data_IF_338962114971
#
_entry.id   IF_338962114971
#
_cell.length_a   1.000
_cell.length_b   1.000
_cell.length_c   1.000
_cell.angle_alpha   90.00
_cell.angle_beta   90.00
_cell.angle_gamma   90.00
#
_symmetry.space_group_name_H-M   'P 1'
#
loop_
_entity.id
_entity.type
_entity.pdbx_description
1 polymer ?
#
# COMPACT_ATOMS: atom_id res chain seq x y z
N UNK A 1 -13.27 -12.59 -13.47
CA UNK A 1 -12.00 -13.97 -14.50
C UNK A 1 -11.00 -12.35 -14.15
N UNK A 2 -10.04 -12.95 -13.34
CA UNK A 2 -8.96 -12.30 -12.99
C UNK A 2 -8.09 -11.85 -14.47
N UNK A 3 -7.97 -10.51 -14.93
CA UNK A 3 -7.18 -10.06 -15.77
C UNK A 3 -5.59 -10.44 -15.29
N UNK A 4 -4.84 -11.14 -16.25
CA UNK A 4 -3.58 -11.14 -15.90
C UNK A 4 -2.74 -10.25 -16.88
N UNK A 5 -2.41 -9.27 -16.29
CA UNK A 5 -1.47 -8.26 -17.47
C UNK A 5 -0.02 -8.67 -17.91
N UNK A 6 0.77 -8.81 -18.57
CA UNK A 6 1.76 -8.85 -19.07
C UNK A 6 2.94 -8.11 -19.28
N UNK A 7 4.07 -8.37 -18.51
CA UNK A 7 5.32 -7.71 -18.48
C UNK A 7 6.35 -8.11 -19.09
N UNK A 8 7.18 -7.52 -20.26
CA UNK A 8 7.91 -8.24 -20.92
C UNK A 8 7.90 -10.05 -21.48
N UNK A 9 6.57 -10.44 -21.98
CA UNK A 9 6.06 -11.49 -22.07
C UNK A 9 5.81 -12.19 -20.76
N UNK A 10 6.08 -12.33 -19.56
CA UNK A 10 6.07 -12.87 -18.61
C UNK A 10 4.05 -12.55 -17.69
N UNK A 11 3.65 -13.26 -17.66
CA UNK A 11 2.35 -12.75 -16.96
C UNK A 11 2.53 -12.39 -15.28
N UNK A 12 2.23 -11.13 -15.17
CA UNK A 12 2.28 -10.33 -13.76
C UNK A 12 1.21 -9.92 -13.53
N UNK A 13 1.02 -9.94 -11.85
CA UNK A 13 -0.33 -9.10 -11.29
C UNK A 13 -0.14 -7.39 -11.88
N UNK A 14 -1.78 -7.48 -12.04
CA UNK A 14 -2.08 -6.20 -11.84
C UNK A 14 -1.21 -5.09 -10.92
N UNK A 15 -1.34 -5.20 -9.83
CA UNK A 15 -1.07 -4.83 -8.99
C UNK A 15 0.77 -5.05 -9.06
N UNK A 16 1.33 -5.43 -9.57
CA UNK A 16 3.23 -5.39 -10.10
C UNK A 16 3.22 -4.37 -10.95
N UNK A 17 2.56 -4.36 -12.02
CA UNK A 17 2.29 -2.98 -13.10
C UNK A 17 2.15 -1.91 -12.63
N UNK A 18 0.74 -1.86 -11.32
CA UNK A 18 0.72 -0.27 -10.67
C UNK A 18 1.99 -0.21 -9.86
N UNK A 19 2.66 -0.69 -9.44
CA UNK A 19 3.86 -0.34 -8.51
C UNK A 19 4.78 0.07 -9.12
N UNK A 20 5.06 -0.57 -10.03
CA UNK A 20 5.91 0.03 -11.67
C UNK A 20 5.90 1.14 -12.19
N UNK A 21 4.79 1.65 -12.06
CA UNK A 21 4.31 3.14 -12.19
C UNK A 21 3.90 4.09 -11.21
N UNK A 22 3.79 3.73 -10.20
CA UNK A 22 3.72 4.81 -8.69
C UNK A 22 5.12 5.00 -8.76
N UNK A 23 5.21 6.59 -8.58
CA UNK A 23 6.31 7.66 -8.60
C UNK A 23 7.00 8.14 -9.56
N UNK A 24 6.18 7.21 -10.14
CA UNK A 24 6.88 7.57 -12.21
C UNK A 24 5.98 8.89 -12.46
N UNK A 25 4.80 8.98 -12.05
CA UNK A 25 3.65 10.57 -12.53
C UNK A 25 2.59 9.46 -13.58
N UNK A 26 2.87 8.42 -14.33
CA UNK A 26 1.94 7.15 -15.12
C UNK A 26 1.17 6.56 -14.16
N UNK A 27 0.24 7.52 -13.31
CA UNK A 27 -0.67 5.69 -12.63
C UNK A 27 -2.18 6.21 -13.62
N UNK A 28 -3.01 5.56 -12.68
CA UNK A 28 -4.61 6.24 -13.38
C UNK A 28 -4.99 7.63 -13.26
N UNK A 29 -4.42 8.52 -11.98
CA UNK A 29 -4.15 9.90 -12.10
C UNK A 29 -3.46 10.43 -12.83
N UNK A 30 -2.25 10.16 -13.76
CA UNK A 30 -1.09 10.39 -14.74
C UNK A 30 -1.51 11.98 -15.12
N UNK A 31 -0.39 13.08 -15.01
CA UNK A 31 -0.58 14.15 -15.41
C UNK A 31 0.12 14.15 -16.81
N UNK A 32 1.01 12.85 -17.24
CA UNK A 32 0.84 13.12 -18.44
C UNK A 32 -0.03 12.42 -19.80
N UNK A 33 -1.14 12.42 -19.28
CA UNK A 33 -2.42 12.18 -20.47
C UNK A 33 -3.34 13.52 -19.79
N UNK A 34 -3.20 14.93 -20.60
CA UNK A 34 -4.69 15.92 -20.61
C UNK A 34 -6.00 15.16 -21.16
N UNK A 35 -6.73 15.02 -20.13
CA UNK A 35 -8.11 15.06 -20.81
C UNK A 35 -8.90 15.99 -21.31
N UNK A 36 -9.81 16.21 -21.94
CA UNK A 36 -10.67 17.50 -22.21
C UNK A 36 -11.72 17.58 -20.35
N UNK A 37 -11.20 18.89 -20.26
CA UNK A 37 -12.04 19.67 -19.23
C UNK A 37 -11.57 18.95 -18.48
N UNK A 38 -9.94 18.56 -18.12
CA UNK A 38 -9.21 18.54 -16.91
C UNK A 38 -8.60 20.08 -16.30
N UNK A 39 -8.41 20.65 -17.19
CA UNK A 39 -7.90 22.38 -16.54
C UNK A 39 -9.37 22.94 -15.81
N UNK A 40 -10.13 22.58 -16.39
CA UNK A 40 -11.49 23.01 -15.45
C UNK A 40 -11.45 22.00 -14.04
N UNK A 41 -11.87 20.73 -14.26
CA UNK A 41 -11.81 20.10 -12.69
C UNK A 41 -10.48 20.39 -12.07
N UNK A 42 -9.51 20.87 -12.76
CA UNK A 42 -8.65 21.25 -11.43
C UNK A 42 -8.44 22.55 -11.13
N UNK A 43 -9.09 23.94 -11.89
CA UNK A 43 -9.42 24.95 -11.13
C UNK A 43 -10.75 25.20 -9.81
N UNK A 44 -11.51 23.83 -10.48
CA UNK A 44 -12.48 23.83 -9.90
C UNK A 44 -12.31 23.13 -8.71
N UNK A 45 -11.52 21.97 -8.49
CA UNK A 45 -10.99 20.75 -7.52
C UNK A 45 -10.99 21.74 -5.96
N UNK A 46 -11.58 20.98 -4.86
CA UNK A 46 -11.41 20.81 -3.82
C UNK A 46 -9.61 21.09 -3.05
N UNK A 47 -9.38 21.82 -2.04
CA UNK A 47 -8.21 21.07 -1.40
C UNK A 47 -7.68 19.89 -1.09
N UNK A 48 -8.52 18.98 -0.69
CA UNK A 48 -8.21 17.81 -0.33
C UNK A 48 -8.20 17.04 -1.67
N UNK A 49 -8.75 17.55 -3.48
CA UNK A 49 -8.52 16.74 -4.32
C UNK A 49 -7.32 17.56 -5.01
N UNK A 50 -6.92 18.53 -5.13
CA UNK A 50 -5.76 19.33 -5.46
C UNK A 50 -4.53 18.77 -4.68
N UNK A 51 -4.80 18.59 -3.12
CA UNK A 51 -3.72 18.08 -2.85
C UNK A 51 -2.90 16.67 -3.22
N UNK A 52 -3.49 15.92 -3.56
CA UNK A 52 -3.36 14.89 -4.26
C UNK A 52 -3.03 14.75 -5.86
N UNK A 53 -3.09 15.52 -6.58
CA UNK A 53 -2.02 16.01 -7.95
C UNK A 53 -1.04 16.88 -7.62
N UNK A 54 -0.93 17.42 -6.60
CA UNK A 54 0.21 18.00 -6.00
C UNK A 54 1.34 17.08 -5.16
N UNK A 55 0.91 16.02 -4.42
CA UNK A 55 1.48 15.03 -3.57
C UNK A 55 2.14 13.84 -5.04
N UNK A 56 1.55 13.82 -5.93
CA UNK A 56 1.79 13.12 -7.20
C UNK A 56 3.18 13.80 -7.60
N UNK A 57 2.56 14.98 -8.51
CA UNK A 57 3.91 15.95 -8.77
C UNK A 57 4.84 15.62 -8.04
N UNK A 58 5.06 15.84 -6.95
CA UNK A 58 5.86 16.13 -6.18
C UNK A 58 7.30 14.64 -5.80
N UNK A 59 6.16 13.31 -6.17
CA UNK A 59 6.88 12.17 -6.00
C UNK A 59 6.86 11.66 -4.45
N UNK A 60 5.49 12.18 -3.85
CA UNK A 60 5.43 11.93 -2.64
C UNK A 60 4.33 10.93 -2.14
N UNK A 61 3.72 10.26 -3.17
CA UNK A 61 2.58 9.11 -3.54
C UNK A 61 3.30 8.00 -2.75
N UNK A 62 4.38 7.88 -3.54
CA UNK A 62 5.53 6.42 -3.43
C UNK A 62 5.79 6.17 -1.75
N UNK A 63 6.24 7.51 -1.08
CA UNK A 63 6.59 7.61 -0.05
C UNK A 63 5.49 6.74 1.32
N UNK A 64 4.03 7.89 0.71
CA UNK A 64 2.99 7.63 1.59
C UNK A 64 2.16 6.00 1.73
N UNK A 65 2.76 5.74 0.57
CA UNK A 65 2.11 3.95 -0.01
C UNK A 65 3.08 3.32 0.96
N UNK A 66 4.32 3.29 0.10
CA UNK A 66 5.63 2.68 1.51
C UNK A 66 5.44 2.72 2.83
N UNK A 67 5.20 3.94 3.06
CA UNK A 67 4.71 4.04 5.09
C UNK A 67 3.76 3.41 5.35
N UNK A 68 2.75 3.93 4.36
CA UNK A 68 1.49 2.91 5.27
C UNK A 68 1.29 1.32 4.86
N UNK A 69 2.32 0.47 3.94
CA UNK A 69 2.29 -0.53 3.56
C UNK A 69 3.44 -1.12 4.85
N UNK A 70 4.22 -0.29 5.46
CA UNK A 70 5.60 -0.72 6.75
C UNK A 70 5.03 -0.23 7.73
N UNK A 71 3.93 0.43 7.84
CA UNK A 71 3.35 0.50 9.31
C UNK A 71 2.19 -0.32 9.20
N UNK A 72 1.48 -1.09 8.43
CA UNK A 72 0.86 -2.54 8.57
C UNK A 72 1.28 -3.68 8.94
N UNK A 73 2.93 -3.64 7.90
CA UNK A 73 3.51 -5.04 8.06
C UNK A 73 4.03 -4.93 9.92
N UNK A 74 4.18 -3.84 10.57
CA UNK A 74 4.52 -3.50 11.73
C UNK A 74 3.36 -3.67 12.71
N UNK A 75 2.55 -3.22 12.44
CA UNK A 75 1.25 -3.83 13.17
C UNK A 75 0.79 -5.30 13.58
N UNK A 76 0.92 -5.68 12.59
CA UNK A 76 0.82 -7.43 12.08
C UNK A 76 1.21 -7.94 12.84
N UNK A 77 3.39 -7.40 12.97
CA UNK A 77 4.26 -7.98 14.07
C UNK A 77 4.05 -8.01 14.96
N UNK A 78 3.45 -7.01 15.29
CA UNK A 78 3.01 -6.93 17.18
C UNK A 78 1.77 -7.68 17.75
N UNK A 79 1.26 -7.49 16.76
CA UNK A 79 -0.29 -8.97 17.06
C UNK A 79 0.11 -10.23 16.92
N UNK A 80 1.31 -10.85 15.48
CA UNK A 80 1.83 -11.78 16.10
C UNK A 80 2.69 -12.31 17.40
N UNK A 81 3.27 -11.06 17.76
CA UNK A 81 4.47 -11.14 18.69
C UNK A 81 2.80 -11.41 20.06
N UNK A 82 2.44 -10.65 20.50
CA UNK A 82 1.41 -10.76 21.57
C UNK A 82 0.73 -12.36 21.61
N UNK A 83 0.21 -12.60 19.92
CA UNK A 83 0.11 -14.30 20.10
C UNK A 83 1.25 -15.42 20.65
N UNK A 84 2.66 -15.18 19.86
CA UNK A 84 3.23 -16.03 20.72
C UNK A 84 3.55 -15.69 22.63
N UNK A 85 3.42 -14.79 22.61
CA UNK A 85 3.43 -14.35 24.47
C UNK A 85 2.27 -15.16 25.24
N UNK A 86 1.19 -14.78 24.42
CA UNK A 86 0.12 -15.93 24.88
C UNK A 86 0.30 -17.71 24.67
N UNK A 87 0.73 -17.94 23.69
CA UNK A 87 1.20 -19.23 23.74
C UNK A 87 2.35 -20.02 24.47
N UNK A 88 3.57 -18.40 25.04
CA UNK A 88 4.26 -19.34 25.85
C UNK A 88 4.05 -19.59 27.45
N UNK A 89 3.03 -18.51 27.48
CA UNK A 89 2.22 -18.61 29.26
C UNK A 89 1.74 -19.38 29.22
N UNK A 90 0.74 -19.89 28.45
CA UNK A 90 0.26 -20.93 28.21
C UNK A 90 0.84 -22.57 28.44
N UNK A 91 2.03 -22.76 27.43
CA UNK A 91 2.88 -23.39 27.79
C UNK A 91 4.10 -23.56 29.11
N UNK A 92 4.11 -22.40 29.85
CA UNK A 92 4.62 -22.69 31.20
C UNK A 92 3.41 -22.92 32.05
N UNK A 93 2.17 -22.65 31.92
CA UNK A 93 1.23 -22.83 32.80
C UNK A 93 0.80 -24.38 33.22
N UNK A 94 1.15 -25.12 31.70
CA UNK A 94 1.22 -26.95 31.13
C UNK A 94 2.65 -26.98 32.23
N UNK A 95 3.35 -26.68 31.58
CA UNK A 95 5.21 -27.02 32.55
C UNK A 95 4.65 -27.20 33.73
N UNK A 96 4.73 -26.03 34.38
CA UNK A 96 3.99 -26.27 35.88
C UNK A 96 3.07 -27.27 36.94
N UNK A 97 2.34 -27.20 35.94
CA UNK A 97 1.21 -28.32 36.27
C UNK A 97 2.15 -29.81 36.15
N UNK A 98 3.15 -30.20 35.37
CA UNK A 98 3.71 -31.45 35.19
C UNK A 98 4.83 -31.67 36.21
N UNK A 99 5.53 -30.59 36.29
CA UNK A 99 6.20 -30.97 38.00
C UNK A 99 5.92 -30.91 39.03
N UNK A 100 4.68 -31.30 39.75
CA UNK A 100 3.83 -31.73 40.44
C UNK A 100 3.09 -33.11 40.47
#
# INVERSE_FOLDING_TARGET
MRETDNLNSVRCRRKDITDIFLGTGLGPRSYAIIEQGMISRLIEAKPDELRVFMEEAAGISKYKECRKETEQRMNHTHEHKARLDDVRNELDKQLDKLKK
#
